data_IF_024257882138
#
_entry.id   IF_024257882138
#
_cell.length_a   1.000
_cell.length_b   1.000
_cell.length_c   1.000
_cell.angle_alpha   90.00
_cell.angle_beta   90.00
_cell.angle_gamma   90.00
#
_symmetry.space_group_name_H-M   'P 1'
#
loop_
_entity.id
_entity.type
_entity.pdbx_description
1 polymer ?
#
# COMPACT_ATOMS: atom_id res chain seq x y z
N UNK A 1 -65.64 8.75 25.81
CA UNK A 1 -65.80 7.58 25.76
C UNK A 1 -63.68 6.92 25.65
N UNK A 2 -62.94 7.84 24.97
CA UNK A 2 -62.02 7.36 24.10
C UNK A 2 -61.16 7.18 25.01
N UNK A 3 -60.68 7.59 26.18
CA UNK A 3 -59.25 7.89 27.15
C UNK A 3 -59.60 6.30 27.83
N UNK A 4 -60.91 5.69 28.05
CA UNK A 4 -60.27 4.00 28.43
C UNK A 4 -59.97 3.09 27.73
N UNK A 5 -59.94 3.76 26.15
CA UNK A 5 -59.76 2.58 25.10
C UNK A 5 -57.98 3.24 24.82
N UNK A 6 -57.37 4.05 25.49
CA UNK A 6 -56.10 4.57 25.17
C UNK A 6 -55.36 3.74 26.45
N UNK A 7 -55.96 4.03 27.39
CA UNK A 7 -55.60 3.32 28.75
C UNK A 7 -55.23 2.07 28.75
N UNK A 8 -56.57 1.21 28.41
CA UNK A 8 -56.11 -0.17 27.95
C UNK A 8 -54.91 -0.27 26.59
N UNK A 9 -54.72 0.05 25.84
CA UNK A 9 -54.06 0.06 24.58
C UNK A 9 -52.21 0.30 25.36
N UNK A 10 -52.21 1.70 26.20
CA UNK A 10 -51.11 1.41 27.19
C UNK A 10 -50.48 0.80 27.97
N UNK A 11 -51.57 -0.33 28.44
CA UNK A 11 -51.56 -1.54 29.47
C UNK A 11 -50.84 -2.68 28.68
N UNK A 12 -51.40 -2.59 26.82
CA UNK A 12 -51.19 -3.53 26.34
C UNK A 12 -50.19 -3.82 25.55
N UNK A 13 -49.48 -2.30 25.73
CA UNK A 13 -48.01 -1.69 25.19
C UNK A 13 -46.88 -1.96 26.04
N UNK A 14 -47.34 -1.88 27.20
CA UNK A 14 -46.61 -2.13 28.48
C UNK A 14 -46.13 -3.59 28.30
N UNK A 15 -47.41 -4.07 28.30
CA UNK A 15 -47.00 -6.11 28.50
C UNK A 15 -46.65 -6.50 26.94
N UNK A 16 -46.28 -5.70 26.00
CA UNK A 16 -45.63 -6.13 24.53
C UNK A 16 -46.62 -6.94 24.01
N UNK A 17 -47.87 -6.74 23.77
CA UNK A 17 -49.08 -7.44 22.76
C UNK A 17 -49.88 -6.63 22.28
N UNK A 18 -49.46 -5.65 22.44
CA UNK A 18 -49.67 -4.53 20.81
C UNK A 18 -49.75 -5.02 19.67
N UNK A 19 -50.91 -4.69 18.74
CA UNK A 19 -50.94 -4.90 17.42
C UNK A 19 -50.23 -3.68 16.60
N UNK A 20 -49.39 -3.65 15.33
CA UNK A 20 -48.88 -2.60 14.51
C UNK A 20 -50.08 -1.31 14.50
N UNK A 21 -51.58 -1.93 14.22
CA UNK A 21 -52.48 -1.06 14.24
C UNK A 21 -53.51 -0.29 15.40
N UNK A 22 -52.87 -0.59 16.94
CA UNK A 22 -52.89 -0.16 17.86
C UNK A 22 -51.87 0.29 18.13
N UNK A 23 -50.84 0.36 17.63
CA UNK A 23 -49.65 1.31 17.83
C UNK A 23 -49.54 2.86 17.26
N UNK A 24 -50.34 2.29 15.97
CA UNK A 24 -50.44 3.51 15.07
C UNK A 24 -51.65 4.42 15.64
N UNK A 25 -52.29 3.95 16.54
CA UNK A 25 -53.51 4.75 17.26
C UNK A 25 -52.83 5.47 18.73
N UNK A 26 -52.15 4.65 19.21
CA UNK A 26 -51.25 5.02 20.44
C UNK A 26 -50.16 6.22 20.17
N UNK A 27 -49.60 6.06 18.77
CA UNK A 27 -48.76 7.46 18.54
C UNK A 27 -49.66 8.65 17.74
N UNK A 28 -50.62 8.16 17.42
CA UNK A 28 -51.44 9.40 17.05
C UNK A 28 -52.07 10.12 18.10
N UNK A 29 -52.54 9.21 18.80
CA UNK A 29 -52.64 9.91 20.61
C UNK A 29 -51.44 10.63 21.12
N UNK A 30 -50.52 10.25 21.37
CA UNK A 30 -49.43 10.79 21.74
C UNK A 30 -48.77 12.08 21.27
N UNK A 31 -48.87 12.14 19.52
CA UNK A 31 -48.70 13.09 18.42
C UNK A 31 -49.29 14.47 18.80
N UNK A 32 -50.79 14.25 19.20
CA UNK A 32 -51.30 14.98 18.92
C UNK A 32 -51.30 16.33 20.44
N UNK A 33 -52.37 17.14 20.12
CA UNK A 33 -52.11 18.86 20.91
C UNK A 33 -52.36 18.27 22.60
N UNK A 34 -53.19 17.26 22.86
CA UNK A 34 -53.38 17.55 24.38
C UNK A 34 -53.92 16.03 25.06
N UNK A 35 -52.71 15.32 25.81
CA UNK A 35 -52.46 14.45 26.47
C UNK A 35 -53.19 14.29 27.42
N UNK A 36 -53.90 13.51 28.35
CA UNK A 36 -54.04 13.23 29.55
C UNK A 36 -53.00 13.41 30.75
N UNK A 37 -53.40 14.00 31.65
CA UNK A 37 -52.01 14.59 32.57
C UNK A 37 -51.31 13.10 33.28
N UNK A 38 -52.37 12.19 33.52
CA UNK A 38 -51.41 10.82 34.16
C UNK A 38 -50.73 10.20 32.97
N UNK A 39 -51.21 9.91 31.36
CA UNK A 39 -50.56 9.15 30.80
C UNK A 39 -49.62 10.36 29.70
N UNK A 40 -49.18 11.54 30.66
CA UNK A 40 -47.91 12.44 29.59
C UNK A 40 -46.40 12.18 30.10
N UNK A 41 -46.67 11.03 31.11
CA UNK A 41 -45.04 10.41 31.44
C UNK A 41 -44.62 9.39 30.34
N UNK A 42 -45.74 8.70 29.36
CA UNK A 42 -45.34 7.74 27.87
C UNK A 42 -44.72 8.61 26.80
N UNK A 43 -45.10 10.18 26.66
CA UNK A 43 -45.25 11.00 25.44
C UNK A 43 -43.63 10.66 25.37
N UNK A 44 -42.92 11.18 25.43
CA UNK A 44 -41.59 10.87 25.13
C UNK A 44 -41.67 9.75 24.18
N UNK A 45 -41.75 8.45 24.80
CA UNK A 45 -41.76 7.18 23.94
C UNK A 45 -42.29 7.02 22.44
N UNK A 46 -43.54 7.92 22.51
CA UNK A 46 -43.87 8.34 20.90
C UNK A 46 -43.50 9.55 20.01
N UNK A 47 -43.28 10.30 20.81
CA UNK A 47 -42.76 11.54 20.15
C UNK A 47 -41.06 12.07 19.77
N UNK A 48 -40.65 10.71 20.27
CA UNK A 48 -38.49 11.29 20.11
C UNK A 48 -38.48 11.11 18.93
N UNK A 49 -39.08 10.51 17.80
CA UNK A 49 -38.65 9.84 16.33
C UNK A 49 -39.07 11.05 15.51
N UNK A 50 -40.40 11.64 15.91
CA UNK A 50 -40.81 12.56 14.96
C UNK A 50 -39.99 14.10 15.35
N UNK A 51 -39.40 14.46 16.53
CA UNK A 51 -38.13 15.33 16.69
C UNK A 51 -36.63 14.70 16.05
N UNK A 52 -36.21 14.01 15.87
CA UNK A 52 -35.32 13.59 15.20
C UNK A 52 -35.67 13.40 13.88
N UNK A 53 -36.55 13.35 13.26
CA UNK A 53 -36.78 13.25 11.59
C UNK A 53 -36.94 14.46 11.50
N UNK A 54 -37.12 15.96 11.84
CA UNK A 54 -37.12 17.11 11.72
C UNK A 54 -35.22 17.58 11.51
N UNK A 55 -34.19 16.81 12.37
CA UNK A 55 -33.32 17.15 12.40
C UNK A 55 -32.66 16.36 11.01
N UNK A 56 -33.25 15.74 10.01
CA UNK A 56 -33.11 15.39 8.80
C UNK A 56 -31.57 15.82 8.47
N UNK A 57 -30.55 15.07 8.54
CA UNK A 57 -29.27 15.85 8.00
C UNK A 57 -29.26 16.47 6.58
N UNK A 58 -29.98 17.14 5.82
CA UNK A 58 -30.05 18.13 4.55
C UNK A 58 -28.16 18.16 4.12
N UNK A 59 -26.98 17.79 4.79
CA UNK A 59 -26.01 18.22 3.95
C UNK A 59 -26.12 17.49 3.44
N UNK A 60 -26.34 17.69 2.37
CA UNK A 60 -25.41 16.96 0.62
C UNK A 60 -23.98 16.70 1.12
N UNK A 61 -23.62 15.84 1.63
CA UNK A 61 -22.15 15.62 1.61
C UNK A 61 -21.77 15.16 0.23
N UNK A 62 -21.32 16.63 -0.49
CA UNK A 62 -20.30 16.52 -1.33
C UNK A 62 -18.86 16.34 -0.98
N UNK A 63 -18.82 14.40 -0.88
CA UNK A 63 -17.81 13.70 -0.96
C UNK A 63 -16.65 14.21 -1.89
N UNK A 64 -15.35 14.93 -1.49
CA UNK A 64 -15.07 15.18 -2.84
C UNK A 64 -13.79 14.11 -2.85
N UNK A 65 -14.36 13.53 -3.35
CA UNK A 65 -13.10 12.49 -4.46
C UNK A 65 -12.01 12.75 -4.65
N UNK A 66 -10.73 13.19 -3.69
CA UNK A 66 -9.52 13.31 -4.58
C UNK A 66 -9.41 12.65 -5.46
N UNK A 67 -9.47 12.86 -6.94
CA UNK A 67 -8.98 11.69 -7.99
C UNK A 67 -7.32 11.60 -7.40
N UNK A 68 -6.93 10.50 -7.19
CA UNK A 68 -5.30 10.07 -7.10
C UNK A 68 -4.51 10.93 -8.46
N UNK A 69 -3.73 11.88 -7.90
CA UNK A 69 -3.23 12.61 -8.94
C UNK A 69 -2.33 11.53 -9.24
N UNK A 70 -2.36 11.19 -10.38
CA UNK A 70 -1.66 10.03 -11.00
C UNK A 70 -0.83 11.03 -12.79
N UNK A 71 0.21 11.99 -11.85
CA UNK A 71 0.99 13.22 -12.72
C UNK A 71 2.26 11.96 -12.84
N UNK A 72 2.53 12.04 -13.98
CA UNK A 72 3.63 11.27 -14.74
C UNK A 72 4.18 10.22 -14.59
N UNK A 73 3.35 9.15 -14.58
CA UNK A 73 3.79 8.03 -14.72
C UNK A 73 4.32 7.56 -15.82
N UNK A 74 3.63 8.27 -17.18
CA UNK A 74 3.75 7.88 -18.40
C UNK A 74 4.99 7.88 -19.10
N UNK A 75 6.15 8.98 -18.44
CA UNK A 75 7.27 8.89 -18.74
C UNK A 75 7.94 7.67 -17.99
N UNK A 76 7.70 6.52 -16.98
CA UNK A 76 8.26 5.98 -16.21
C UNK A 76 8.80 4.90 -16.97
N UNK A 77 7.95 4.42 -17.81
CA UNK A 77 8.53 3.54 -18.42
C UNK A 77 9.39 4.17 -19.38
N UNK A 78 9.16 5.17 -20.15
CA UNK A 78 10.52 5.33 -21.15
C UNK A 78 12.04 5.89 -20.73
N UNK A 79 11.51 6.45 -19.34
CA UNK A 79 13.19 6.46 -18.54
C UNK A 79 13.57 5.64 -18.08
N UNK A 80 12.82 3.86 -18.22
CA UNK A 80 13.29 2.64 -17.31
C UNK A 80 13.66 1.73 -18.88
N UNK A 81 13.52 2.30 -20.20
CA UNK A 81 14.04 1.44 -21.18
C UNK A 81 15.07 2.45 -21.54
N UNK A 82 15.64 2.95 -21.51
CA UNK A 82 17.02 4.08 -21.27
C UNK A 82 17.78 4.08 -20.71
N UNK A 83 17.71 3.77 -19.18
CA UNK A 83 18.22 3.12 -18.28
C UNK A 83 18.88 1.66 -18.89
N UNK A 84 18.19 0.68 -19.11
CA UNK A 84 18.50 -0.93 -19.20
C UNK A 84 19.57 -0.79 -20.27
N UNK A 85 19.03 -0.03 -21.54
CA UNK A 85 20.37 0.18 -22.49
C UNK A 85 21.59 0.84 -21.79
N UNK A 86 21.23 1.92 -21.22
CA UNK A 86 22.76 1.95 -21.03
C UNK A 86 23.51 1.21 -19.87
N UNK A 87 22.49 0.77 -19.13
CA UNK A 87 23.15 0.12 -18.40
C UNK A 87 24.13 -1.75 -18.92
N UNK A 88 23.12 -2.25 -20.04
CA UNK A 88 23.45 -3.43 -20.64
C UNK A 88 25.10 -3.09 -21.62
N UNK A 89 24.90 -1.63 -21.97
CA UNK A 89 26.13 -1.04 -22.78
C UNK A 89 27.66 -1.06 -21.97
N UNK A 90 27.33 -0.67 -20.68
CA UNK A 90 28.39 -0.05 -19.46
C UNK A 90 28.85 -1.66 -19.21
N UNK A 91 28.32 -2.92 -18.90
CA UNK A 91 28.62 -4.26 -18.73
C UNK A 91 29.37 -4.67 -19.59
N UNK A 92 28.47 -4.79 -21.30
CA UNK A 92 29.39 -5.27 -21.95
C UNK A 92 30.98 -4.67 -22.26
N UNK A 93 30.91 -2.84 -22.51
CA UNK A 93 32.33 -2.37 -22.31
C UNK A 93 33.14 -3.03 -21.25
N UNK A 94 32.53 -3.25 -19.99
CA UNK A 94 33.42 -3.51 -18.57
C UNK A 94 33.90 -4.84 -19.37
N UNK A 95 33.35 -5.93 -19.56
CA UNK A 95 33.74 -7.14 -19.49
C UNK A 95 34.50 -7.26 -20.97
N UNK A 96 34.63 -6.51 -22.12
CA UNK A 96 35.25 -6.59 -23.01
C UNK A 96 36.88 -6.00 -22.77
N UNK A 97 36.87 -4.94 -21.88
CA UNK A 97 38.24 -4.26 -21.55
C UNK A 97 39.06 -5.59 -20.59
N UNK A 98 38.00 -5.96 -19.60
CA UNK A 98 38.63 -7.13 -19.04
C UNK A 98 39.57 -7.91 -19.55
N UNK A 99 38.50 -8.41 -20.58
CA UNK A 99 39.12 -9.73 -21.39
C UNK A 99 40.41 -9.19 -22.29
N UNK A 100 40.22 -7.36 -22.86
CA UNK A 100 41.66 -7.56 -23.23
C UNK A 100 42.99 -7.06 -22.52
N UNK A 101 42.62 -6.60 -21.48
CA UNK A 101 43.83 -6.91 -20.01
C UNK A 101 43.98 -8.15 -20.00
N UNK A 102 43.11 -9.16 -19.45
CA UNK A 102 43.41 -10.71 -19.51
C UNK A 102 44.78 -11.15 -20.65
N UNK A 103 44.00 -10.92 -22.03
CA UNK A 103 44.80 -11.67 -23.15
C UNK A 103 46.13 -10.35 -23.15
N UNK A 104 46.52 -9.19 -22.90
CA UNK A 104 47.74 -8.62 -22.92
C UNK A 104 48.72 -9.67 -21.99
N UNK A 105 47.90 -9.46 -20.75
CA UNK A 105 48.77 -10.28 -19.16
C UNK A 105 49.39 -11.33 -20.09
N UNK A 106 48.05 -12.35 -20.43
CA UNK A 106 49.13 -13.77 -20.62
C UNK A 106 49.65 -13.50 -21.66
N UNK A 107 49.93 -12.74 -22.75
CA UNK A 107 51.19 -12.49 -23.70
C UNK A 107 52.19 -12.30 -23.18
N UNK A 108 52.47 -10.75 -22.37
CA UNK A 108 53.16 -11.06 -21.60
C UNK A 108 53.91 -11.60 -20.47
N UNK A 109 53.30 -12.42 -19.93
CA UNK A 109 53.58 -13.29 -19.30
C UNK A 109 54.12 -14.30 -20.27
N UNK A 110 53.87 -14.18 -21.10
CA UNK A 110 54.58 -15.80 -21.77
C UNK A 110 55.64 -15.68 -22.31
N UNK A 111 55.82 -14.09 -22.21
CA UNK A 111 57.77 -13.40 -22.98
C UNK A 111 58.48 -13.51 -21.67
N UNK A 112 58.06 -13.32 -20.64
CA UNK A 112 59.07 -12.94 -19.44
C UNK A 112 59.03 -14.10 -19.12
N UNK A 113 58.45 -15.66 -19.04
CA UNK A 113 58.17 -16.66 -18.78
C UNK A 113 59.57 -17.22 -20.22
N UNK A 114 59.46 -16.80 -21.21
CA UNK A 114 60.89 -17.42 -21.81
C UNK A 114 61.45 -16.69 -21.72
N UNK A 115 61.98 -15.27 -21.45
CA UNK A 115 62.91 -14.49 -20.67
C UNK A 115 63.59 -15.12 -19.35
N UNK A 116 62.93 -15.57 -18.56
CA UNK A 116 63.08 -16.06 -17.48
C UNK A 116 64.04 -17.58 -17.76
N UNK A 117 63.01 -18.51 -18.35
CA UNK A 117 64.09 -19.50 -19.13
C UNK A 117 65.41 -19.62 -19.96
N UNK A 118 65.55 -18.43 -20.63
CA UNK A 118 66.91 -18.13 -21.20
C UNK A 118 68.10 -17.80 -20.28
N UNK A 119 67.77 -16.27 -19.37
CA UNK A 119 68.29 -15.76 -17.98
C UNK A 119 68.82 -17.14 -16.85
N UNK A 120 67.90 -18.18 -17.03
CA UNK A 120 68.07 -19.29 -16.11
C UNK A 120 69.59 -20.45 -16.94
N UNK A 121 69.58 -20.33 -18.04
CA UNK A 121 70.32 -20.88 -19.11
C UNK A 121 71.39 -20.32 -19.06
N UNK A 122 71.34 -18.98 -19.01
CA UNK A 122 72.66 -18.04 -19.26
C UNK A 122 73.34 -18.16 -17.97
N UNK A 123 72.80 -17.96 -16.77
CA UNK A 123 73.51 -18.58 -15.67
C UNK A 123 74.13 -19.64 -15.38
N UNK A 124 73.53 -20.61 -15.59
CA UNK A 124 73.60 -21.94 -15.25
C UNK A 124 75.46 -22.22 -16.37
N UNK A 125 75.20 -21.28 -17.65
CA UNK A 125 76.59 -21.20 -18.61
C UNK A 125 76.90 -21.08 -17.93
N UNK A 126 77.46 -19.77 -17.40
CA UNK A 126 78.45 -19.23 -16.21
C UNK A 126 79.21 -19.55 -15.18
N UNK A 127 78.04 -20.43 -14.58
CA UNK A 127 78.35 -20.97 -13.41
C UNK A 127 79.37 -21.97 -14.14
N UNK A 128 79.22 -22.80 -14.69
CA UNK A 128 80.30 -23.64 -15.63
C UNK A 128 81.35 -23.75 -15.96
N UNK A 129 81.64 -22.26 -16.79
CA UNK A 129 82.73 -21.36 -17.02
C UNK A 129 83.82 -21.18 -16.18
N UNK A 130 83.07 -20.45 -14.95
CA UNK A 130 83.85 -20.17 -13.70
C UNK A 130 84.12 -21.48 -12.94
N UNK A 131 83.18 -22.67 -13.17
CA UNK A 131 84.17 -23.85 -12.17
C UNK A 131 85.13 -25.00 -12.75
N UNK A 132 85.11 -24.26 -14.15
CA UNK A 132 86.14 -24.96 -15.67
C UNK A 132 87.11 -24.41 -15.27
N UNK A 133 87.54 -22.94 -14.62
CA UNK A 133 89.10 -22.55 -15.07
C UNK A 133 89.29 -22.25 -13.74
N UNK A 134 88.62 -22.61 -12.15
CA UNK A 134 89.40 -22.57 -11.00
C UNK A 134 89.58 -24.44 -11.01
N UNK A 135 89.96 -25.04 -12.04
CA UNK A 135 90.45 -26.29 -11.75
C UNK A 135 91.64 -26.66 -12.85
#
# INVERSE_FOLDING_TARGET
>A
MELANIEKLVIKYKNGTTSLEEESILRNYFTGESVAAHLQEYVPMFTYFTFIKKESFDKNVQLKIEKPSNKNRKFLSVAASIVLLLTSVFFIKKENDRYQAKKQFTQITKGLKLLSIQLKKGETALANVYSNQNN
#
